data_IF_197651795919
#
_entry.id   IF_197651795919
#
_cell.length_a   1.000
_cell.length_b   1.000
_cell.length_c   1.000
_cell.angle_alpha   90.00
_cell.angle_beta   90.00
_cell.angle_gamma   90.00
#
_symmetry.space_group_name_H-M   'P 1'
#
loop_
_entity.id
_entity.type
_entity.pdbx_description
1 polymer ?
#
# COMPACT_ATOMS: atom_id res chain seq x y z
N UNK A 1 4.79 -39.06 22.17
CA UNK A 1 4.46 -37.28 23.07
C UNK A 1 4.72 -36.48 22.49
N UNK A 2 5.73 -35.98 21.69
CA UNK A 2 5.67 -34.57 20.45
C UNK A 2 4.74 -34.73 19.59
N UNK A 3 4.39 -36.04 19.10
CA UNK A 3 3.49 -35.40 17.84
C UNK A 3 1.96 -36.05 18.28
N UNK A 4 1.62 -36.39 19.92
CA UNK A 4 0.55 -36.66 20.18
C UNK A 4 -0.12 -34.87 21.05
N UNK A 5 1.13 -34.13 21.31
CA UNK A 5 1.59 -32.88 21.40
C UNK A 5 0.49 -32.09 20.54
N UNK A 6 1.52 -32.18 19.08
CA UNK A 6 1.05 -31.64 17.93
C UNK A 6 -0.24 -31.64 17.76
N UNK A 7 -0.78 -33.16 17.50
CA UNK A 7 -2.19 -33.65 17.13
C UNK A 7 -3.37 -33.17 17.86
N UNK A 8 -3.08 -33.10 19.24
CA UNK A 8 -4.14 -32.45 20.05
C UNK A 8 -4.20 -31.11 20.22
N UNK A 9 -3.09 -30.11 19.81
CA UNK A 9 -2.97 -29.12 19.71
C UNK A 9 -4.11 -28.35 18.82
N UNK A 10 -3.52 -29.42 17.38
CA UNK A 10 -3.56 -28.85 16.20
C UNK A 10 -5.32 -28.97 16.10
N UNK A 11 -6.26 -30.53 16.58
CA UNK A 11 -7.38 -30.53 16.95
C UNK A 11 -8.01 -29.06 17.80
N UNK A 12 -7.58 -28.99 18.85
CA UNK A 12 -7.97 -27.45 19.63
C UNK A 12 -7.80 -26.53 18.85
N UNK A 13 -7.06 -25.80 18.30
CA UNK A 13 -7.16 -24.72 17.43
C UNK A 13 -8.28 -25.09 16.06
N UNK A 14 -8.19 -26.26 15.70
CA UNK A 14 -9.50 -26.30 14.43
C UNK A 14 -10.70 -26.50 14.90
N UNK A 15 -10.99 -26.69 16.23
CA UNK A 15 -12.33 -26.18 16.83
C UNK A 15 -12.22 -24.82 17.73
N UNK A 16 -11.79 -24.48 17.68
CA UNK A 16 -11.76 -22.74 18.18
C UNK A 16 -12.91 -21.79 16.98
N UNK A 17 -14.04 -22.41 16.69
CA UNK A 17 -14.61 -21.51 15.56
C UNK A 17 -14.37 -20.18 15.63
N UNK A 18 -14.54 -19.58 17.25
CA UNK A 18 -14.36 -18.18 17.49
C UNK A 18 -13.34 -17.76 16.83
N UNK A 19 -11.89 -18.09 16.80
CA UNK A 19 -10.41 -17.62 16.43
C UNK A 19 -10.61 -17.20 15.40
N UNK A 20 -11.03 -18.75 14.52
CA UNK A 20 -11.41 -18.95 13.41
C UNK A 20 -11.60 -17.92 12.20
N UNK A 21 -13.50 -17.83 12.84
CA UNK A 21 -13.95 -16.46 12.64
C UNK A 21 -13.00 -15.46 12.68
N UNK A 22 -12.48 -14.97 13.41
CA UNK A 22 -11.90 -13.25 14.03
C UNK A 22 -10.29 -13.25 12.62
N UNK A 23 -9.91 -14.70 12.86
CA UNK A 23 -8.18 -14.52 12.03
C UNK A 23 -8.61 -14.72 10.53
N UNK A 24 -9.42 -15.67 10.28
CA UNK A 24 -10.27 -15.64 8.60
C UNK A 24 -11.01 -14.40 8.40
N UNK A 25 -12.12 -14.69 8.58
CA UNK A 25 -13.32 -14.32 8.18
C UNK A 25 -13.47 -13.14 8.36
N UNK A 26 -13.01 -12.14 9.13
CA UNK A 26 -13.15 -10.78 9.28
C UNK A 26 -12.23 -9.77 8.85
N UNK A 27 -10.81 -10.62 8.52
CA UNK A 27 -10.03 -9.38 7.38
C UNK A 27 -10.36 -9.79 6.02
N UNK A 28 -11.43 -10.83 5.66
CA UNK A 28 -11.73 -11.18 4.06
C UNK A 28 -12.85 -10.24 3.93
N UNK A 29 -13.80 -10.61 5.14
CA UNK A 29 -14.96 -8.97 4.95
C UNK A 29 -14.48 -7.65 5.25
N UNK A 30 -13.16 -7.32 5.74
CA UNK A 30 -12.82 -5.86 6.14
C UNK A 30 -12.41 -5.78 4.55
N UNK A 31 -11.76 -6.43 3.55
CA UNK A 31 -11.12 -6.40 2.34
C UNK A 31 -12.07 -6.57 1.35
N UNK A 32 -13.30 -7.00 1.31
CA UNK A 32 -14.60 -6.59 0.53
C UNK A 32 -14.71 -5.11 0.98
N UNK A 33 -15.25 -4.70 1.80
CA UNK A 33 -15.48 -3.34 2.47
C UNK A 33 -14.31 -2.35 1.83
N UNK A 34 -13.14 -2.47 2.28
CA UNK A 34 -12.18 -1.76 1.54
C UNK A 34 -12.15 -1.49 -0.29
N UNK A 35 -12.35 -2.88 -0.45
CA UNK A 35 -12.83 -2.86 -2.15
C UNK A 35 -13.66 -2.13 -2.56
N UNK A 36 -14.87 -2.53 -1.83
CA UNK A 36 -16.00 -1.32 -2.13
C UNK A 36 -16.33 -0.55 -2.08
N UNK A 37 -15.62 0.55 -1.11
CA UNK A 37 -15.78 1.73 -0.80
C UNK A 37 -14.42 2.15 -1.38
N UNK A 38 -13.36 1.99 -1.71
CA UNK A 38 -12.38 2.45 -2.05
C UNK A 38 -12.02 2.30 -3.82
N UNK A 39 -12.95 1.77 -4.58
CA UNK A 39 -13.23 1.55 -6.02
C UNK A 39 -13.54 2.90 -6.41
N UNK A 40 -14.26 3.79 -6.06
CA UNK A 40 -14.86 5.05 -6.60
C UNK A 40 -13.88 5.92 -6.59
N UNK A 41 -12.84 6.08 -5.50
CA UNK A 41 -11.46 6.57 -5.06
C UNK A 41 -10.44 6.88 -6.14
N UNK A 42 -10.20 5.27 -6.54
CA UNK A 42 -9.19 4.57 -7.18
C UNK A 42 -10.02 5.16 -9.06
N UNK A 43 -10.60 4.89 -9.39
CA UNK A 43 -11.29 5.59 -10.50
C UNK A 43 -11.44 7.09 -10.53
N UNK A 44 -11.76 7.87 -9.57
CA UNK A 44 -12.28 9.22 -9.47
C UNK A 44 -10.56 9.52 -9.71
N UNK A 45 -9.72 9.28 -9.11
CA UNK A 45 -7.88 9.67 -9.24
C UNK A 45 -7.29 9.37 -10.81
N UNK A 46 -7.94 8.66 -11.78
CA UNK A 46 -7.24 8.93 -12.75
C UNK A 46 -7.39 9.88 -13.94
N UNK A 47 -6.56 10.33 -14.13
CA UNK A 47 -6.59 11.63 -14.71
C UNK A 47 -7.66 11.74 -15.75
N UNK A 48 -8.95 12.34 -15.88
CA UNK A 48 -9.66 12.73 -16.68
C UNK A 48 -9.44 13.73 -17.76
N UNK A 49 -8.79 13.54 -19.57
CA UNK A 49 -8.42 14.01 -20.19
C UNK A 49 -9.34 15.49 -20.40
N UNK A 50 -8.89 16.58 -20.54
CA UNK A 50 -9.68 17.81 -19.77
C UNK A 50 -10.61 18.38 -21.76
N UNK A 51 -11.91 18.25 -21.80
CA UNK A 51 -12.50 18.59 -23.12
C UNK A 51 -12.08 20.07 -23.28
N UNK A 52 -12.02 20.49 -24.63
CA UNK A 52 -11.68 21.39 -25.18
C UNK A 52 -12.06 22.03 -26.42
N UNK A 53 -12.40 22.98 -26.97
CA UNK A 53 -12.84 23.11 -28.24
C UNK A 53 -12.27 24.31 -28.29
N UNK A 54 -11.89 24.35 -30.09
CA UNK A 54 -11.33 24.97 -30.85
C UNK A 54 -11.90 25.29 -31.63
N UNK A 55 -11.56 27.20 -31.78
CA UNK A 55 -12.53 27.61 -32.80
C UNK A 55 -11.91 27.38 -34.33
N UNK A 56 -12.71 26.26 -35.12
CA UNK A 56 -12.28 26.58 -36.77
C UNK A 56 -12.96 27.46 -37.62
N UNK A 57 -11.88 28.34 -37.53
CA UNK A 57 -11.86 29.57 -38.16
C UNK A 57 -10.51 29.92 -39.27
N UNK A 58 -10.51 30.62 -40.48
CA UNK A 58 -9.54 31.24 -41.68
C UNK A 58 -8.81 31.54 -40.39
N UNK A 59 -8.35 32.29 -39.64
CA UNK A 59 -7.50 32.47 -38.55
C UNK A 59 -6.76 31.39 -38.04
N UNK A 60 -7.38 30.12 -37.58
CA UNK A 60 -6.50 29.10 -37.40
C UNK A 60 -5.80 28.37 -38.61
N UNK A 61 -6.27 28.11 -39.44
CA UNK A 61 -5.77 27.75 -40.62
C UNK A 61 -4.35 28.41 -40.70
N UNK A 62 -4.08 29.47 -40.65
CA UNK A 62 -2.62 29.93 -41.24
C UNK A 62 -2.03 29.96 -39.83
N UNK A 63 -2.35 29.42 -38.41
CA UNK A 63 -1.46 29.33 -37.52
C UNK A 63 -0.99 27.56 -37.33
N UNK A 64 -0.52 27.38 -38.38
CA UNK A 64 0.00 25.84 -38.62
C UNK A 64 0.93 25.00 -37.10
N UNK A 65 1.39 26.02 -36.57
CA UNK A 65 2.33 25.67 -35.60
C UNK A 65 1.54 25.30 -33.97
N UNK A 66 0.60 26.09 -33.84
CA UNK A 66 -0.42 25.92 -32.73
C UNK A 66 -1.61 24.63 -33.20
N UNK A 67 -2.26 24.52 -34.19
CA UNK A 67 -2.71 23.65 -34.81
C UNK A 67 -1.69 22.09 -34.92
N UNK A 68 -0.17 22.46 -34.95
CA UNK A 68 0.33 20.69 -34.52
C UNK A 68 0.57 20.75 -33.01
N UNK A 69 0.92 21.42 -32.47
CA UNK A 69 0.71 21.52 -30.65
C UNK A 69 -0.56 21.05 -30.15
N UNK A 70 -1.53 21.37 -30.72
CA UNK A 70 -2.46 21.05 -30.24
C UNK A 70 -3.07 19.08 -30.77
N UNK A 71 -2.39 19.18 -32.00
CA UNK A 71 -2.70 17.96 -32.77
C UNK A 71 -2.40 16.60 -31.83
N UNK A 72 -0.97 16.90 -31.19
CA UNK A 72 -0.03 15.98 -30.91
C UNK A 72 -0.37 16.12 -29.63
N UNK A 73 -1.04 17.00 -28.57
CA UNK A 73 -1.31 16.68 -27.20
C UNK A 73 -2.54 15.78 -27.15
N UNK A 74 -3.59 15.84 -28.10
CA UNK A 74 -4.53 15.55 -28.18
C UNK A 74 -4.85 13.83 -28.89
N UNK A 75 -3.18 13.53 -29.75
CA UNK A 75 -3.45 12.01 -30.25
C UNK A 75 -3.22 11.40 -29.34
N UNK A 76 -4.13 10.01 -29.23
CA UNK A 76 -3.92 8.71 -28.95
C UNK A 76 -2.51 7.89 -29.40
N UNK A 77 -1.43 7.78 -28.94
CA UNK A 77 -0.34 7.43 -28.93
C UNK A 77 -0.50 6.10 -28.65
N UNK A 78 -0.18 4.95 -29.63
CA UNK A 78 -1.24 3.37 -29.57
C UNK A 78 0.23 2.68 -28.98
N UNK A 79 1.10 2.83 -28.72
CA UNK A 79 1.97 2.48 -28.08
C UNK A 79 2.33 1.78 -26.78
N UNK A 80 1.49 3.06 -25.65
CA UNK A 80 1.30 3.15 -24.48
C UNK A 80 0.06 2.74 -24.27
N UNK A 81 -0.01 1.62 -22.89
CA UNK A 81 -1.38 0.36 -22.64
C UNK A 81 -2.74 1.90 -22.19
N UNK A 82 -2.17 3.19 -21.97
CA UNK A 82 -2.98 4.44 -21.44
C UNK A 82 -2.92 5.34 -22.41
N UNK A 83 -4.12 6.06 -22.88
CA UNK A 83 -3.78 7.25 -23.57
C UNK A 83 -3.38 8.68 -22.71
N UNK A 84 -2.43 8.83 -23.08
CA UNK A 84 -1.81 10.25 -22.52
C UNK A 84 -2.63 11.13 -23.45
N UNK A 85 -3.67 11.28 -23.58
CA UNK A 85 -4.37 12.44 -23.72
C UNK A 85 -4.52 13.24 -22.78
N UNK A 86 -4.01 13.91 -22.87
CA UNK A 86 -4.28 15.41 -22.12
C UNK A 86 -5.23 16.28 -22.42
N UNK A 87 -5.89 16.43 -23.64
CA UNK A 87 -6.74 16.95 -23.96
C UNK A 87 -7.87 15.98 -24.83
N UNK A 88 -9.12 16.64 -25.39
CA UNK A 88 -10.09 16.01 -26.15
C UNK A 88 -10.66 16.78 -26.58
N UNK A 89 -10.36 17.50 -28.09
CA UNK A 89 -10.66 18.65 -28.65
C UNK A 89 -11.83 18.36 -29.43
N UNK A 90 -12.11 19.32 -29.63
CA UNK A 90 -13.74 19.01 -30.30
C UNK A 90 -13.23 20.70 -31.61
N UNK A 91 -13.43 20.59 -32.98
CA UNK A 91 -12.79 22.19 -33.65
C UNK A 91 -14.92 22.31 -34.21
N UNK A 92 -15.27 23.27 -33.49
CA UNK A 92 -16.59 23.92 -33.82
C UNK A 92 -16.69 25.33 -34.30
N UNK A 93 -17.64 26.34 -34.75
CA UNK A 93 -17.64 27.14 -34.74
C UNK A 93 -17.76 28.13 -33.75
N UNK A 94 -17.68 29.34 -33.78
CA UNK A 94 -17.29 30.21 -32.47
C UNK A 94 -19.56 30.32 -31.79
N UNK A 95 -20.57 30.37 -32.38
CA UNK A 95 -21.56 29.85 -31.97
C UNK A 95 -22.02 28.55 -31.18
N UNK A 96 -20.95 27.94 -31.49
CA UNK A 96 -21.17 26.27 -30.99
C UNK A 96 -20.25 26.27 -29.60
N UNK A 97 -19.30 26.45 -29.94
CA UNK A 97 -17.86 27.00 -29.04
C UNK A 97 -18.68 28.02 -27.40
N UNK A 98 -19.16 28.79 -27.45
CA UNK A 98 -19.75 29.38 -26.63
C UNK A 98 -20.98 28.43 -25.74
N UNK A 99 -21.54 27.86 -26.77
CA UNK A 99 -23.09 26.86 -26.49
C UNK A 99 -22.33 25.89 -25.72
N UNK A 100 -21.23 25.23 -26.26
CA UNK A 100 -20.57 24.14 -25.16
C UNK A 100 -19.77 24.62 -24.05
N UNK A 101 -19.48 25.70 -23.96
CA UNK A 101 -18.91 25.68 -22.87
C UNK A 101 -19.85 26.45 -21.59
N UNK A 102 -21.33 26.86 -22.79
CA UNK A 102 -22.77 27.30 -21.66
C UNK A 102 -22.55 25.71 -20.80
N UNK A 103 -22.73 25.31 -21.71
CA UNK A 103 -23.89 23.63 -21.62
C UNK A 103 -23.02 22.81 -19.95
N UNK A 104 -21.55 23.23 -20.41
CA UNK A 104 -20.75 22.95 -18.95
C UNK A 104 -20.13 21.88 -19.98
N UNK A 105 -20.26 21.33 -21.21
CA UNK A 105 -19.24 20.29 -22.14
C UNK A 105 -17.77 20.18 -22.51
N UNK A 106 -17.10 21.38 -22.34
CA UNK A 106 -16.02 22.00 -22.11
C UNK A 106 -15.29 22.71 -21.14
N UNK A 107 -14.43 22.50 -20.88
CA UNK A 107 -13.74 23.67 -19.80
C UNK A 107 -13.50 24.49 -20.38
N UNK A 108 -12.97 25.12 -21.36
CA UNK A 108 -12.39 26.20 -22.27
C UNK A 108 -13.08 26.03 -23.34
N UNK A 109 -12.85 27.01 -24.90
CA UNK A 109 -12.43 27.02 -25.97
C UNK A 109 -11.53 28.16 -25.95
N UNK A 110 -11.35 27.94 -27.26
CA UNK A 110 -9.66 28.55 -27.49
C UNK A 110 -10.37 29.34 -29.06
N UNK A 111 -9.73 30.45 -29.25
CA UNK A 111 -10.33 31.69 -30.36
C UNK A 111 -8.82 32.13 -30.92
N UNK A 112 -8.60 32.37 -32.40
CA UNK A 112 -7.69 32.95 -32.90
C UNK A 112 -8.16 34.80 -33.39
N UNK A 113 -7.61 35.43 -32.75
CA UNK A 113 -7.80 36.79 -33.26
C UNK A 113 -6.82 37.72 -32.98
N UNK A 114 -5.80 37.27 -33.92
CA UNK A 114 -4.46 37.90 -34.32
C UNK A 114 -2.88 37.25 -33.29
N UNK A 115 -3.56 36.54 -31.60
CA UNK A 115 -3.11 35.30 -31.05
C UNK A 115 -4.19 34.84 -30.25
N UNK A 116 -3.10 33.76 -29.69
CA UNK A 116 -4.37 32.44 -29.14
C UNK A 116 -5.19 33.46 -28.15
N UNK A 117 -6.12 33.27 -27.73
CA UNK A 117 -7.26 33.52 -26.53
C UNK A 117 -7.85 32.56 -26.14
N UNK A 118 -7.79 31.90 -24.92
CA UNK A 118 -8.69 31.02 -23.98
C UNK A 118 -9.51 31.63 -22.99
N UNK A 119 -10.68 31.10 -23.36
CA UNK A 119 -12.26 31.67 -22.56
C UNK A 119 -11.98 30.80 -21.53
N UNK A 120 -12.71 31.24 -20.34
CA UNK A 120 -13.08 30.35 -19.23
C UNK A 120 -14.25 30.82 -18.92
N UNK A 121 -15.77 29.56 -18.75
CA UNK A 121 -16.49 30.20 -17.77
C UNK A 121 -16.31 30.47 -16.07
N UNK A 122 -15.73 29.68 -15.66
CA UNK A 122 -15.20 29.41 -14.12
C UNK A 122 -13.79 29.38 -13.71
N UNK A 123 -13.42 29.90 -13.04
CA UNK A 123 -11.83 29.32 -12.27
C UNK A 123 -11.78 27.61 -12.06
N UNK A 124 -11.22 27.16 -12.55
CA UNK A 124 -11.09 25.66 -11.53
C UNK A 124 -9.65 25.17 -11.82
N UNK A 125 -9.68 23.76 -11.54
CA UNK A 125 -8.25 22.84 -11.63
C UNK A 125 -8.08 22.57 -12.71
N UNK A 126 -9.39 22.37 -13.79
CA UNK A 126 -9.00 21.70 -15.10
C UNK A 126 -8.88 23.03 -15.99
N UNK A 127 -9.25 24.12 -15.98
CA UNK A 127 -8.82 25.58 -16.26
C UNK A 127 -7.90 25.82 -15.90
N UNK A 128 -6.68 25.36 -14.92
CA UNK A 128 -5.40 25.98 -14.58
C UNK A 128 -4.70 25.44 -15.30
N UNK A 129 -5.00 24.14 -15.83
CA UNK A 129 -4.21 23.22 -16.22
C UNK A 129 -4.19 23.68 -18.17
N UNK A 130 -5.20 24.06 -18.60
CA UNK A 130 -5.60 24.72 -19.94
C UNK A 130 -4.60 26.02 -20.42
N UNK A 131 -4.77 26.66 -19.06
CA UNK A 131 -4.44 27.77 -19.17
C UNK A 131 -2.53 27.45 -19.11
N UNK A 132 -2.58 27.63 -18.50
CA UNK A 132 -1.22 26.83 -17.77
C UNK A 132 -0.12 26.24 -19.52
N UNK A 133 -1.04 25.21 -19.94
CA UNK A 133 -0.68 24.58 -20.74
C UNK A 133 -0.83 26.07 -22.56
N UNK A 134 -1.57 26.26 -22.65
CA UNK A 134 -1.33 27.25 -23.57
C UNK A 134 -0.79 28.62 -23.50
N UNK A 135 -0.23 29.45 -22.38
CA UNK A 135 0.15 30.19 -21.96
C UNK A 135 2.21 29.70 -22.71
N UNK A 136 2.29 28.09 -21.81
CA UNK A 136 3.65 27.66 -22.16
C UNK A 136 3.70 27.54 -23.75
N UNK A 137 2.31 27.01 -24.66
CA UNK A 137 2.27 27.09 -25.94
C UNK A 137 2.67 28.63 -26.55
N UNK A 138 1.91 29.37 -26.05
CA UNK A 138 1.92 30.95 -26.80
C UNK A 138 3.25 31.24 -26.19
N UNK A 139 4.30 31.04 -25.27
CA UNK A 139 5.39 31.40 -25.33
C UNK A 139 6.46 30.76 -26.27
N UNK A 140 6.40 29.57 -26.54
CA UNK A 140 7.37 28.78 -27.27
C UNK A 140 6.83 29.10 -28.49
N UNK A 141 5.77 29.27 -28.93
CA UNK A 141 5.35 29.57 -30.60
C UNK A 141 5.80 31.17 -31.36
N UNK A 142 6.05 31.92 -29.49
CA UNK A 142 6.36 33.13 -30.01
C UNK A 142 7.90 33.07 -30.00
N UNK A 143 8.43 32.31 -29.64
CA UNK A 143 10.08 32.22 -28.98
C UNK A 143 10.61 31.40 -30.79
N UNK A 144 9.70 30.67 -31.00
CA UNK A 144 9.80 29.94 -32.67
C UNK A 144 9.96 30.69 -33.65
N UNK A 145 8.74 31.77 -34.13
CA UNK A 145 8.72 32.73 -34.78
C UNK A 145 9.68 33.75 -34.55
N UNK A 146 9.97 34.14 -33.85
CA UNK A 146 10.96 35.29 -33.40
C UNK A 146 12.35 34.31 -34.17
N UNK A 147 12.96 33.00 -34.08
CA UNK A 147 14.36 32.46 -34.14
C UNK A 147 14.17 32.70 -35.41
N UNK A 148 13.08 32.39 -36.38
CA UNK A 148 12.67 31.98 -37.27
C UNK A 148 12.49 33.15 -38.60
N UNK A 149 12.47 34.01 -37.81
CA UNK A 149 12.28 35.78 -38.46
C UNK A 149 13.92 35.87 -38.16
N UNK A 150 14.87 35.72 -37.39
CA UNK A 150 16.15 36.45 -36.83
C UNK A 150 16.98 35.65 -38.09
N UNK A 151 16.32 34.39 -38.69
CA UNK A 151 17.36 33.58 -39.48
C UNK A 151 16.96 33.11 -40.63
N UNK A 152 16.22 34.15 -41.42
CA UNK A 152 15.41 34.30 -42.34
C UNK A 152 14.46 32.67 -42.66
N UNK A 153 14.13 32.32 -42.09
CA UNK A 153 12.39 31.22 -42.26
C UNK A 153 13.96 29.57 -41.78
N UNK A 154 14.94 29.88 -41.16
CA UNK A 154 15.99 28.50 -41.24
C UNK A 154 16.20 28.40 -39.53
N UNK A 155 15.77 27.14 -38.82
CA UNK A 155 15.60 27.08 -37.59
C UNK A 155 16.54 26.04 -37.27
N UNK A 156 17.63 26.83 -36.59
CA UNK A 156 18.66 25.51 -36.11
C UNK A 156 18.21 24.82 -35.39
N UNK A 157 18.56 23.35 -36.15
CA UNK A 157 18.19 22.13 -35.50
C UNK A 157 18.49 22.37 -33.47
N UNK A 158 19.85 22.36 -33.26
CA UNK A 158 20.10 22.97 -31.86
C UNK A 158 19.14 23.69 -31.42
N UNK A 159 17.88 24.52 -31.70
CA UNK A 159 17.14 25.53 -31.27
C UNK A 159 15.97 24.29 -31.27
N UNK A 160 15.76 23.05 -32.25
CA UNK A 160 14.32 21.77 -31.78
C UNK A 160 14.96 20.94 -30.47
N UNK A 161 16.39 20.91 -30.52
CA UNK A 161 16.91 19.92 -29.30
C UNK A 161 16.72 20.67 -28.53
N UNK A 162 16.90 22.16 -27.93
CA UNK A 162 16.86 22.57 -26.93
C UNK A 162 15.62 23.14 -26.52
N UNK A 163 14.71 22.53 -26.99
CA UNK A 163 13.29 22.93 -26.84
C UNK A 163 12.29 21.94 -26.69
N UNK A 164 12.82 20.03 -27.83
CA UNK A 164 12.37 19.06 -26.90
C UNK A 164 13.29 18.82 -25.79
N UNK A 165 14.61 18.96 -25.66
CA UNK A 165 15.17 18.74 -24.43
C UNK A 165 14.24 20.21 -23.29
N UNK A 166 13.24 19.63 -22.94
CA UNK A 166 12.62 19.35 -21.64
C UNK A 166 14.03 18.28 -21.17
N UNK A 167 15.24 18.66 -20.65
CA UNK A 167 15.89 17.88 -20.22
C UNK A 167 15.26 17.55 -18.66
N UNK A 168 14.45 16.60 -18.58
CA UNK A 168 13.86 16.60 -17.05
C UNK A 168 15.00 15.70 -16.13
N UNK A 169 15.58 16.89 -15.46
CA UNK A 169 16.38 16.38 -14.67
C UNK A 169 15.70 15.53 -13.64
N UNK A 170 14.59 15.62 -13.55
CA UNK A 170 13.96 14.37 -12.77
C UNK A 170 13.51 12.90 -13.88
N UNK A 171 14.52 12.39 -13.83
CA UNK A 171 14.24 11.16 -14.78
C UNK A 171 13.02 10.11 -14.05
N UNK A 172 11.99 10.33 -14.79
CA UNK A 172 11.00 9.57 -13.87
C UNK A 172 11.08 7.97 -13.91
N UNK A 173 11.12 7.62 -12.99
CA UNK A 173 11.11 6.34 -12.91
C UNK A 173 10.22 5.54 -12.05
N UNK A 174 9.08 5.69 -12.49
CA UNK A 174 7.59 5.58 -12.99
C UNK A 174 7.74 3.95 -13.22
N UNK A 175 7.47 3.28 -12.41
CA UNK A 175 7.66 1.95 -12.90
C UNK A 175 7.15 1.16 -13.98
N UNK A 176 7.23 0.79 -14.93
CA UNK A 176 6.52 0.14 -15.51
C UNK A 176 5.36 -0.70 -15.44
N UNK A 177 5.51 -0.84 -13.80
CA UNK A 177 4.47 -1.69 -13.08
C UNK A 177 3.46 -1.13 -11.79
N UNK A 178 2.60 -0.67 -13.20
CA UNK A 178 1.36 0.02 -12.78
C UNK A 178 1.65 1.44 -11.59
N UNK A 179 0.17 2.55 -12.23
CA UNK A 179 0.41 3.51 -11.32
C UNK A 179 0.25 3.36 -10.17
N UNK A 180 0.79 4.32 -9.33
CA UNK A 180 0.56 4.60 -7.96
C UNK A 180 -0.68 4.37 -7.67
N UNK A 181 -1.21 2.97 -7.45
CA UNK A 181 -2.33 2.86 -6.82
C UNK A 181 -2.77 3.19 -4.92
N UNK A 182 -2.87 3.99 -4.87
CA UNK A 182 -3.18 4.71 -3.28
C UNK A 182 -4.02 3.40 -2.48
N UNK A 183 -4.79 2.93 -3.38
CA UNK A 183 -5.18 1.77 -2.72
C UNK A 183 -4.85 0.48 -1.98
N UNK A 184 -3.70 -0.10 -3.37
CA UNK A 184 -2.65 -0.91 -3.27
C UNK A 184 -2.43 -1.08 -1.20
N UNK A 185 -2.08 0.17 -1.31
CA UNK A 185 -1.48 0.49 -0.02
C UNK A 185 -2.26 -0.14 1.38
N UNK A 186 -3.26 0.33 1.35
CA UNK A 186 -4.63 -0.30 2.48
C UNK A 186 -4.39 -1.69 2.16
N UNK A 187 -4.72 -2.64 1.14
CA UNK A 187 -4.75 -3.67 1.00
C UNK A 187 -3.50 -4.54 2.07
N UNK A 188 -2.47 -3.70 1.43
CA UNK A 188 -0.69 -4.56 2.05
C UNK A 188 -1.01 -4.13 3.68
N UNK A 189 -1.26 -3.11 4.16
CA UNK A 189 -1.91 -3.48 5.94
C UNK A 189 -2.91 -3.82 6.26
N UNK A 190 -3.79 -4.44 5.49
CA UNK A 190 -5.25 -5.03 5.77
C UNK A 190 -3.75 -6.76 6.13
N UNK A 191 -2.95 -6.83 5.08
CA UNK A 191 -2.29 -8.26 5.13
C UNK A 191 -1.03 -8.21 6.84
N UNK A 192 -0.07 -7.10 7.17
CA UNK A 192 0.38 -6.88 7.96
C UNK A 192 -0.99 -6.99 9.40
N UNK A 193 -1.88 -6.82 9.38
CA UNK A 193 -2.63 -6.50 10.41
C UNK A 193 -3.16 -8.21 10.58
N UNK A 194 -3.18 -8.61 9.41
CA UNK A 194 -3.64 -10.39 9.90
C UNK A 194 -2.19 -10.87 10.25
N UNK A 195 -1.27 -10.28 9.71
CA UNK A 195 -0.10 -11.01 10.87
C UNK A 195 -0.08 -10.66 12.36
N UNK A 196 -0.44 -9.69 12.47
CA UNK A 196 0.05 -9.29 13.78
C UNK A 196 -1.29 -10.05 15.22
N UNK A 197 -2.45 -10.41 14.13
CA UNK A 197 -3.68 -10.91 14.81
C UNK A 197 -3.66 -12.55 15.67
N UNK A 198 -2.36 -13.02 14.73
CA UNK A 198 -1.31 -14.33 15.42
C UNK A 198 -0.95 -14.35 16.47
N UNK A 199 -1.13 -13.01 16.96
CA UNK A 199 -0.58 -12.50 18.79
C UNK A 199 -1.32 -12.80 19.37
N UNK A 200 -2.54 -13.00 19.07
CA UNK A 200 -3.73 -13.42 19.87
C UNK A 200 -4.23 -14.61 20.30
N UNK A 201 -3.90 -15.59 19.18
CA UNK A 201 -3.77 -17.23 19.29
C UNK A 201 -2.01 -17.67 20.21
N UNK A 202 -0.94 -16.79 20.30
CA UNK A 202 -0.14 -16.81 20.95
C UNK A 202 -0.52 -16.09 22.61
N UNK A 203 -0.92 -15.56 22.81
CA UNK A 203 -1.44 -14.92 24.15
C UNK A 203 -2.38 -16.08 24.84
N UNK A 204 -3.65 -16.34 23.68
CA UNK A 204 -4.38 -18.42 24.32
C UNK A 204 -3.14 -19.01 24.48
N UNK A 205 -2.10 -19.51 23.95
CA UNK A 205 -1.34 -20.33 23.99
C UNK A 205 -0.31 -20.58 25.53
N UNK A 206 -0.35 -19.35 25.76
CA UNK A 206 0.50 -19.25 27.08
C UNK A 206 -0.25 -19.61 28.09
N UNK A 207 -1.60 -19.23 28.14
CA UNK A 207 -2.67 -19.96 29.06
C UNK A 207 -2.38 -21.16 29.38
N UNK A 208 -2.50 -21.94 28.61
CA UNK A 208 -1.79 -23.81 28.31
C UNK A 208 -0.90 -24.07 28.87
N UNK A 209 0.16 -23.02 28.89
CA UNK A 209 1.83 -23.46 28.98
C UNK A 209 2.56 -22.64 30.31
N UNK A 210 2.04 -21.47 30.92
CA UNK A 210 1.80 -21.03 32.25
C UNK A 210 1.25 -21.38 33.09
N UNK A 211 1.90 -21.98 34.57
CA UNK A 211 1.53 -22.39 35.54
C UNK A 211 0.43 -22.09 36.35
N UNK A 212 1.24 -20.55 36.58
CA UNK A 212 0.49 -19.55 37.01
C UNK A 212 -1.04 -18.60 36.57
N UNK A 213 -0.99 -19.16 35.76
CA UNK A 213 -2.08 -18.53 35.11
C UNK A 213 -3.38 -19.43 34.59
N UNK A 214 -3.29 -20.69 34.73
CA UNK A 214 -4.42 -21.82 34.51
C UNK A 214 -4.37 -22.96 35.21
N UNK A 215 -5.47 -23.29 35.87
CA UNK A 215 -5.51 -24.60 36.25
C UNK A 215 -5.11 -26.23 35.22
N UNK A 216 -5.70 -25.78 33.69
CA UNK A 216 -4.77 -26.58 32.99
C UNK A 216 -3.68 -26.25 32.61
N UNK A 217 -2.80 -25.52 32.91
CA UNK A 217 -1.22 -25.21 32.95
C UNK A 217 -0.40 -25.91 33.93
N UNK A 218 -1.06 -25.88 34.68
CA UNK A 218 -1.01 -26.76 36.13
C UNK A 218 -0.72 -28.19 35.76
N UNK A 219 -1.84 -28.68 35.13
CA UNK A 219 -1.91 -30.40 34.95
C UNK A 219 -1.21 -30.47 34.03
N UNK A 220 -1.00 -29.72 33.00
CA UNK A 220 0.14 -30.04 31.84
C UNK A 220 1.54 -29.95 32.26
N UNK A 221 2.09 -29.41 33.10
CA UNK A 221 3.04 -29.19 33.79
C UNK A 221 3.54 -30.46 34.80
N UNK A 222 2.50 -31.28 35.21
CA UNK A 222 2.65 -32.68 36.05
C UNK A 222 3.28 -33.67 34.97
N UNK A 223 2.77 -33.55 33.88
CA UNK A 223 3.51 -34.96 32.88
C UNK A 223 4.68 -34.27 32.67
N UNK A 224 5.61 -35.89 32.89
CA UNK A 224 7.26 -35.59 32.78
C UNK A 224 7.42 -35.53 31.12
N UNK A 225 7.28 -34.07 30.96
CA UNK A 225 7.91 -33.71 29.96
C UNK A 225 8.10 -32.20 30.03
N UNK A 226 9.51 -31.75 29.46
CA UNK A 226 9.90 -30.17 29.57
C UNK A 226 9.58 -29.48 28.94
N UNK A 227 8.86 -28.27 29.73
CA UNK A 227 8.08 -27.29 29.16
C UNK A 227 9.09 -26.58 27.59
N UNK A 228 10.32 -26.57 27.55
CA UNK A 228 10.73 -26.20 26.29
C UNK A 228 9.83 -27.44 25.00
N UNK A 229 9.85 -28.68 25.49
CA UNK A 229 9.56 -29.22 24.34
C UNK A 229 7.77 -28.84 24.05
N UNK A 230 6.99 -28.70 25.20
CA UNK A 230 5.76 -28.02 25.36
C UNK A 230 5.80 -26.97 24.70
N UNK A 231 6.79 -25.54 25.11
CA UNK A 231 6.38 -24.79 24.03
C UNK A 231 7.15 -24.51 22.70
N UNK A 232 7.73 -25.17 22.44
CA UNK A 232 7.93 -26.09 20.83
C UNK A 232 6.84 -26.70 19.96
N UNK A 233 6.63 -27.58 20.85
CA UNK A 233 4.93 -28.20 20.32
C UNK A 233 4.02 -27.25 19.92
N UNK A 234 3.86 -26.71 20.89
CA UNK A 234 2.33 -25.25 20.69
C UNK A 234 2.73 -24.41 19.70
N UNK A 235 3.60 -24.00 19.67
CA UNK A 235 4.41 -22.36 18.99
C UNK A 235 4.53 -23.25 17.76
N UNK A 236 4.89 -24.50 17.00
CA UNK A 236 4.97 -25.17 15.50
C UNK A 236 3.53 -25.22 15.39
N UNK A 237 2.44 -25.42 16.04
CA UNK A 237 1.01 -25.30 15.47
C UNK A 237 0.65 -24.26 15.44
N UNK A 238 0.49 -23.69 16.29
CA UNK A 238 0.65 -22.20 16.28
C UNK A 238 0.57 -21.20 14.77
N UNK A 239 2.20 -21.71 14.51
CA UNK A 239 2.70 -20.90 13.39
C UNK A 239 2.14 -21.40 12.48
N UNK A 240 2.21 -22.67 11.65
CA UNK A 240 1.76 -23.25 10.95
C UNK A 240 0.33 -22.77 10.75
N UNK A 241 -0.56 -23.20 11.70
CA UNK A 241 -1.73 -22.74 11.37
C UNK A 241 -2.18 -21.20 11.27
N UNK A 242 -1.49 -20.02 11.78
CA UNK A 242 -1.45 -19.03 11.26
C UNK A 242 -1.25 -18.80 9.77
N UNK A 243 0.10 -19.36 9.75
CA UNK A 243 0.44 -19.17 8.32
C UNK A 243 -0.76 -19.56 7.38
N UNK A 244 -1.10 -20.77 7.78
CA UNK A 244 -2.28 -21.05 6.65
C UNK A 244 -4.04 -20.29 6.39
N UNK A 245 -3.71 -19.53 7.76
CA UNK A 245 -5.00 -18.93 7.41
C UNK A 245 -4.58 -17.23 6.83
N UNK A 246 -3.01 -16.74 6.91
CA UNK A 246 -2.64 -15.48 6.61
C UNK A 246 -2.67 -15.61 5.15
N UNK A 247 -2.35 -16.93 4.60
CA UNK A 247 -2.10 -17.14 3.36
C UNK A 247 -3.48 -17.10 2.51
N UNK A 248 -4.50 -17.94 3.21
CA UNK A 248 -6.01 -18.03 2.47
C UNK A 248 -6.58 -16.60 2.71
N UNK A 249 -5.95 -15.80 3.17
CA UNK A 249 -6.34 -14.22 3.21
C UNK A 249 -5.76 -13.58 2.35
N UNK A 250 -4.51 -13.49 2.08
CA UNK A 250 -3.65 -13.23 0.81
C UNK A 250 -4.31 -13.87 -0.26
N UNK A 251 -4.37 -15.19 -0.24
CA UNK A 251 -5.49 -15.93 -1.74
C UNK A 251 -6.19 -15.03 -2.04
N UNK A 252 -7.15 -14.90 -1.02
CA UNK A 252 -8.58 -14.35 -1.15
C UNK A 252 -8.35 -12.79 -1.34
N UNK A 253 -7.24 -12.45 -1.30
CA UNK A 253 -7.37 -10.72 -1.35
C UNK A 253 -7.04 -10.85 -3.09
N UNK A 254 -5.80 -12.00 -3.56
CA UNK A 254 -5.04 -11.79 -4.86
C UNK A 254 -5.87 -12.34 -5.72
N UNK A 255 -6.59 -13.21 -5.51
CA UNK A 255 -7.90 -14.25 -6.24
C UNK A 255 -8.97 -13.95 -6.91
N UNK A 256 -9.66 -13.75 -5.42
CA UNK A 256 -11.19 -12.98 -5.18
C UNK A 256 -12.11 -11.70 -5.52
N UNK A 257 -10.41 -10.38 -4.92
CA UNK A 257 -10.31 -9.50 -5.18
C UNK A 257 -9.95 -8.69 -6.56
N UNK A 258 -9.43 -9.53 -6.97
CA UNK A 258 -8.44 -8.87 -7.99
C UNK A 258 -7.40 -8.24 -7.87
N UNK A 259 -6.89 -7.71 -6.90
CA UNK A 259 -5.56 -6.96 -6.58
C UNK A 259 -4.03 -7.56 -6.69
N UNK A 260 -3.57 -6.83 -7.53
CA UNK A 260 -2.23 -7.46 -7.77
C UNK A 260 -1.31 -7.08 -6.92
N UNK A 261 -0.12 -8.00 -5.93
CA UNK A 261 0.95 -7.99 -5.20
C UNK A 261 2.40 -7.53 -6.42
N UNK A 262 2.22 -8.02 -7.82
CA UNK A 262 3.50 -8.41 -8.83
C UNK A 262 3.28 -9.84 -8.76
N UNK A 263 4.99 -9.85 -9.73
CA UNK A 263 5.04 -11.43 -10.22
C UNK A 263 5.77 -11.93 -9.15
N UNK A 264 6.50 -11.39 -8.10
CA UNK A 264 7.43 -12.38 -7.11
C UNK A 264 6.78 -13.65 -6.20
N UNK A 265 5.92 -13.48 -6.62
CA UNK A 265 4.76 -14.23 -5.79
C UNK A 265 5.59 -14.90 -4.36
N UNK A 266 6.92 -15.70 -4.94
CA UNK A 266 7.73 -16.38 -3.82
C UNK A 266 8.17 -15.77 -2.56
N UNK A 267 8.51 -14.45 -3.10
CA UNK A 267 9.01 -13.27 -1.96
C UNK A 267 7.51 -12.57 -1.08
N UNK A 268 6.37 -12.29 -1.81
CA UNK A 268 4.80 -12.44 -1.30
C UNK A 268 4.93 -13.32 -0.14
N UNK A 269 4.70 -14.42 -0.74
CA UNK A 269 4.26 -15.40 0.53
C UNK A 269 5.38 -15.93 1.57
N UNK A 270 6.93 -15.14 1.23
CA UNK A 270 7.76 -15.27 2.28
C UNK A 270 7.51 -14.36 3.15
N UNK A 271 7.49 -13.10 2.90
CA UNK A 271 6.98 -11.79 3.48
C UNK A 271 5.58 -12.19 4.36
N UNK A 272 5.07 -12.88 4.15
CA UNK A 272 3.82 -13.05 5.05
C UNK A 272 4.01 -14.22 5.98
N UNK A 273 4.60 -15.18 5.55
CA UNK A 273 5.05 -16.28 6.71
C UNK A 273 5.85 -15.25 7.64
N UNK A 274 6.96 -14.54 7.29
CA UNK A 274 7.98 -13.82 8.60
C UNK A 274 7.08 -13.29 9.45
N UNK A 275 5.95 -12.13 8.56
CA UNK A 275 5.54 -11.21 9.24
C UNK A 275 4.29 -12.13 10.00
N UNK A 276 3.77 -13.20 9.52
CA UNK A 276 2.87 -14.30 11.00
C UNK A 276 3.05 -14.51 11.92
N UNK A 277 4.67 -14.95 11.63
CA UNK A 277 5.63 -15.70 12.65
C UNK A 277 5.92 -14.60 13.84
N UNK A 278 6.12 -13.18 13.12
CA UNK A 278 6.53 -12.63 13.84
C UNK A 278 5.36 -12.03 14.80
N UNK A 279 4.12 -11.67 14.45
CA UNK A 279 3.31 -11.44 15.47
C UNK A 279 2.71 -12.10 16.29
N UNK A 280 2.92 -13.50 16.09
CA UNK A 280 3.14 -15.13 16.76
C UNK A 280 3.88 -14.85 18.09
N UNK A 281 5.23 -14.30 17.62
CA UNK A 281 6.53 -14.41 18.72
C UNK A 281 6.18 -13.72 19.62
N UNK A 282 5.29 -12.14 19.44
CA UNK A 282 4.89 -10.79 19.92
C UNK A 282 4.09 -11.57 20.55
N UNK A 283 3.01 -12.00 20.50
CA UNK A 283 2.00 -12.68 21.54
C UNK A 283 2.14 -13.47 22.39
N UNK A 284 3.43 -14.55 22.42
CA UNK A 284 3.76 -15.28 22.66
C UNK A 284 4.44 -14.40 24.28
N UNK A 285 5.50 -13.47 23.67
CA UNK A 285 6.18 -12.64 24.44
C UNK A 285 5.35 -12.45 25.11
N UNK A 286 4.42 -11.51 24.97
CA UNK A 286 3.39 -10.53 25.70
C UNK A 286 2.51 -11.34 26.47
N UNK A 287 1.90 -11.92 26.08
CA UNK A 287 1.49 -13.16 27.32
C UNK A 287 2.18 -13.91 28.78
N UNK A 288 3.66 -13.78 28.34
CA UNK A 288 4.50 -14.61 29.20
C UNK A 288 4.45 -13.20 30.40
N UNK A 289 4.84 -11.80 29.87
CA UNK A 289 5.33 -10.96 30.79
C UNK A 289 4.15 -10.91 31.42
N UNK A 290 3.10 -10.55 31.20
CA UNK A 290 1.56 -9.90 31.39
C UNK A 290 0.80 -10.93 32.40
N UNK A 291 -0.10 -10.85 34.19
CA UNK A 291 -0.19 -11.56 34.99
C UNK A 291 -1.56 -11.32 34.64
N UNK A 292 -2.29 -10.86 33.82
CA UNK A 292 -3.83 -10.66 34.17
C UNK A 292 -4.59 -11.64 32.92
N UNK A 293 -5.98 -11.41 33.36
CA UNK A 293 -6.74 -11.95 32.14
C UNK A 293 -6.75 -12.17 30.99
N UNK A 294 -7.00 -13.74 30.15
CA UNK A 294 -6.53 -13.95 28.99
C UNK A 294 -7.18 -12.68 27.89
N UNK A 295 -8.67 -12.51 27.88
CA UNK A 295 -9.50 -11.30 27.78
C UNK A 295 -8.26 -10.24 27.95
N UNK A 296 -8.45 -9.18 29.00
CA UNK A 296 -7.30 -8.51 28.87
C UNK A 296 -6.18 -8.41 28.07
N UNK A 297 -5.25 -9.61 28.01
CA UNK A 297 -3.80 -9.84 27.06
C UNK A 297 -4.67 -9.71 25.80
N UNK A 298 -5.95 -10.57 25.11
CA UNK A 298 -6.58 -10.75 23.79
C UNK A 298 -6.28 -8.98 23.32
N UNK A 299 -7.21 -8.53 24.38
CA UNK A 299 -7.68 -6.89 23.90
C UNK A 299 -6.79 -6.04 23.72
N UNK A 300 -5.87 -6.28 24.49
CA UNK A 300 -4.64 -5.49 24.43
C UNK A 300 -3.81 -5.63 23.12
N UNK A 301 -3.71 -6.66 22.61
CA UNK A 301 -3.43 -6.79 21.29
C UNK A 301 -3.48 -6.86 20.22
N UNK A 302 -4.87 -7.03 20.07
CA UNK A 302 -5.62 -6.35 19.42
C UNK A 302 -6.11 -4.71 19.19
N UNK A 303 -5.83 -4.17 20.30
CA UNK A 303 -5.78 -2.47 20.38
C UNK A 303 -4.15 -2.29 19.97
N UNK A 304 -3.37 -3.01 20.36
CA UNK A 304 -1.47 -2.50 20.06
C UNK A 304 -1.99 -2.94 18.57
N UNK A 305 -2.25 -4.16 17.22
CA UNK A 305 -2.38 -4.11 16.55
C UNK A 305 -3.21 -3.24 15.55
N UNK A 306 -4.13 -2.72 16.05
CA UNK A 306 -4.49 -1.36 15.45
C UNK A 306 -4.00 0.42 14.98
N UNK A 307 -3.34 0.55 16.60
CA UNK A 307 -2.70 1.15 16.93
C UNK A 307 -1.21 1.22 15.36
N UNK A 308 -1.05 0.16 15.30
CA UNK A 308 0.44 -0.14 14.53
C UNK A 308 -0.30 0.08 12.94
N UNK A 309 -1.46 -0.38 12.85
CA UNK A 309 -2.42 -0.49 11.75
C UNK A 309 -2.53 0.84 11.14
N UNK A 310 -3.16 1.71 11.71
CA UNK A 310 -3.02 2.94 11.95
C UNK A 310 -1.76 3.89 11.57
N UNK A 311 -1.01 3.50 12.35
CA UNK A 311 0.20 4.13 11.75
C UNK A 311 1.03 3.49 10.75
N UNK A 312 0.78 2.84 10.15
CA UNK A 312 1.00 2.22 8.78
C UNK A 312 0.01 2.47 7.52
N UNK A 313 -0.56 3.53 8.02
CA UNK A 313 -0.91 4.10 6.71
C UNK A 313 -2.41 3.45 6.08
N UNK A 314 -3.16 2.33 7.15
CA UNK A 314 -4.44 1.78 6.68
C UNK A 314 -5.77 2.61 6.33
N UNK A 315 -5.66 3.87 7.04
CA UNK A 315 -6.56 4.47 6.87
C UNK A 315 -6.23 5.80 5.86
N UNK A 316 -5.30 6.54 5.80
CA UNK A 316 -4.22 7.31 4.60
C UNK A 316 -3.01 6.72 4.80
N UNK A 317 -2.67 7.40 3.55
CA UNK A 317 -1.01 7.38 2.99
C UNK A 317 -0.31 8.39 3.62
N UNK A 318 -1.00 9.70 4.04
CA UNK A 318 -0.31 10.79 4.43
C UNK A 318 -0.18 10.45 6.17
N UNK A 319 -0.90 9.58 6.83
CA UNK A 319 -0.23 9.27 8.25
C UNK A 319 0.75 8.68 8.20
N UNK A 320 1.16 7.55 7.45
CA UNK A 320 2.51 7.11 7.79
C UNK A 320 3.66 7.46 6.92
N UNK A 321 3.10 8.79 5.49
CA UNK A 321 4.59 9.40 5.57
C UNK A 321 5.03 10.76 6.67
N UNK A 322 3.68 11.04 7.55
CA UNK A 322 3.99 11.68 8.95
C UNK A 322 5.18 11.04 9.72
N UNK A 323 4.29 9.89 9.85
CA UNK A 323 4.98 9.37 11.19
C UNK A 323 6.66 8.69 10.43
N UNK A 324 7.00 8.74 9.50
CA UNK A 324 8.20 8.30 8.85
C UNK A 324 8.91 9.84 8.89
N UNK A 325 8.36 10.85 8.64
CA UNK A 325 8.75 12.27 8.99
C UNK A 325 9.60 12.64 10.15
N UNK A 326 8.35 12.58 11.15
CA UNK A 326 8.63 12.86 12.19
C UNK A 326 8.75 12.02 13.56
N UNK A 327 8.67 11.03 13.12
CA UNK A 327 9.02 9.52 14.71
C UNK A 327 9.41 8.29 13.52
N UNK A 328 10.83 8.34 12.94
CA UNK A 328 11.70 7.61 12.57
C UNK A 328 11.37 6.14 12.95
N UNK A 329 11.81 6.49 14.39
CA UNK A 329 12.24 5.11 15.28
C UNK A 329 10.49 4.35 15.21
N UNK A 330 9.65 5.06 15.61
CA UNK A 330 8.20 4.24 15.68
C UNK A 330 7.78 3.65 14.23
N UNK A 331 8.15 4.11 13.51
CA UNK A 331 8.03 3.37 11.77
C UNK A 331 8.68 2.34 11.69
N UNK A 332 9.98 1.83 12.11
CA UNK A 332 10.94 1.01 12.06
C UNK A 332 11.08 -0.08 12.81
N UNK A 333 9.90 0.22 14.23
CA UNK A 333 9.85 -0.85 15.54
C UNK A 333 8.33 -1.35 14.83
N UNK A 334 7.67 -0.20 13.98
CA UNK A 334 6.03 -1.11 13.93
C UNK A 334 6.13 -2.42 12.46
N UNK A 335 5.73 -3.62 13.70
CA UNK A 335 5.62 -4.79 12.83
C UNK A 335 4.60 -4.36 11.31
N UNK A 336 3.50 -3.72 11.57
CA UNK A 336 2.28 -3.52 10.38
C UNK A 336 3.10 -2.65 9.52
N UNK A 337 3.69 -1.70 9.86
CA UNK A 337 4.57 -1.34 8.56
C UNK A 337 5.33 -1.72 8.00
N UNK A 338 6.58 -2.22 8.60
CA UNK A 338 7.13 -3.09 8.35
C UNK A 338 6.44 -4.11 6.71
N UNK A 339 6.07 -5.02 7.18
CA UNK A 339 5.44 -5.73 6.22
C UNK A 339 4.52 -4.92 5.25
N UNK A 340 3.78 -4.01 5.72
CA UNK A 340 3.30 -3.35 4.50
C UNK A 340 4.66 -2.96 3.63
N UNK A 341 5.57 -2.06 3.89
CA UNK A 341 6.42 -1.64 3.04
C UNK A 341 7.36 -2.56 2.42
N UNK A 342 6.97 -3.75 3.12
CA UNK A 342 7.60 -4.63 2.26
C UNK A 342 7.07 -4.89 0.84
N UNK A 343 5.36 -5.15 1.07
CA UNK A 343 4.79 -5.33 -0.20
C UNK A 343 4.93 -4.16 -1.15
N UNK A 344 4.94 -2.96 -0.06
CA UNK A 344 5.00 -1.88 -1.71
C UNK A 344 6.47 -1.72 -2.08
N UNK A 345 7.35 -2.16 -1.39
CA UNK A 345 8.52 -2.47 -1.95
C UNK A 345 9.16 -3.90 -2.92
N UNK A 346 8.39 -4.77 -2.96
CA UNK A 346 8.07 -5.99 -3.68
C UNK A 346 7.25 -5.27 -5.01
N UNK A 347 6.43 -4.76 -5.03
CA UNK A 347 5.70 -4.34 -5.89
C UNK A 347 6.42 -3.46 -7.01
N UNK A 348 6.45 -1.82 -5.80
CA UNK A 348 7.16 -0.83 -7.12
C UNK A 348 8.72 -0.80 -6.89
N UNK A 349 9.32 -1.39 -6.11
CA UNK A 349 11.16 -1.23 -6.54
C UNK A 349 11.71 -2.56 -6.92
N UNK A 350 12.45 -2.16 -8.09
CA UNK A 350 13.12 -2.95 -9.14
C UNK A 350 14.28 -3.89 -8.29
N UNK A 351 15.78 -2.83 -7.06
CA UNK A 351 16.18 -3.26 -5.67
C UNK A 351 15.48 -3.84 -5.20
N UNK A 352 16.43 -5.01 -4.34
CA UNK A 352 15.46 -5.85 -3.48
C UNK A 352 15.67 -5.21 -1.94
N UNK A 353 16.81 -4.55 -2.22
CA UNK A 353 18.20 -4.18 -0.97
C UNK A 353 17.21 -3.55 0.07
N UNK A 354 16.26 -2.83 0.20
CA UNK A 354 15.45 -2.20 0.83
C UNK A 354 13.95 -3.19 1.01
N UNK A 355 14.00 -3.85 0.43
CA UNK A 355 13.01 -5.30 1.02
C UNK A 355 13.38 -5.90 1.88
N UNK A 356 15.17 -6.33 1.76
CA UNK A 356 15.93 -7.39 2.77
C UNK A 356 15.87 -6.71 3.71
N UNK A 357 16.36 -5.88 4.20
CA UNK A 357 16.51 -4.77 5.02
C UNK A 357 15.05 -4.52 5.94
N UNK A 358 13.77 -4.82 5.86
CA UNK A 358 12.35 -4.86 6.35
C UNK A 358 12.82 -6.27 7.28
N UNK A 359 12.73 -7.36 6.11
CA UNK A 359 12.77 -8.03 6.63
C UNK A 359 13.78 -8.90 7.82
N UNK A 360 14.69 -8.31 7.33
CA UNK A 360 15.37 -8.81 8.25
C UNK A 360 15.43 -8.72 9.95
N UNK A 361 14.74 -6.71 9.84
CA UNK A 361 14.53 -6.60 11.26
C UNK A 361 13.14 -7.15 11.66
N UNK A 362 12.13 -7.81 10.60
CA UNK A 362 10.92 -8.45 10.93
C UNK A 362 11.85 -10.17 11.76
N UNK A 363 12.68 -10.41 11.09
CA UNK A 363 13.23 -11.57 11.65
C UNK A 363 14.27 -11.29 13.23
N UNK A 364 14.62 -10.25 13.44
CA UNK A 364 15.11 -9.96 14.52
C UNK A 364 14.44 -9.54 15.40
N UNK A 365 13.35 -9.29 15.34
CA UNK A 365 12.09 -8.98 16.06
C UNK A 365 11.44 -10.61 16.70
N UNK A 366 11.19 -11.24 15.96
CA UNK A 366 10.97 -12.25 15.65
C UNK A 366 11.89 -13.65 17.22
N UNK A 367 13.58 -12.98 16.83
CA UNK A 367 13.98 -14.05 17.40
C UNK A 367 14.13 -13.54 18.70
N UNK A 368 14.26 -11.88 18.96
CA UNK A 368 14.17 -11.17 20.42
C UNK A 368 12.91 -11.96 21.24
N UNK A 369 11.64 -11.47 20.79
CA UNK A 369 10.17 -11.65 21.46
C UNK A 369 10.57 -13.92 21.79
N UNK A 370 11.33 -14.43 20.96
CA UNK A 370 10.93 -16.00 21.30
C UNK A 370 12.45 -15.95 22.34
N UNK A 371 12.89 -15.07 22.47
CA UNK A 371 14.60 -15.66 23.47
C UNK A 371 13.83 -14.86 24.59
N UNK A 372 12.89 -13.82 24.72
CA UNK A 372 12.33 -12.78 25.66
C UNK A 372 11.42 -13.89 26.28
N UNK A 373 10.65 -14.74 25.64
CA UNK A 373 9.57 -15.14 26.05
C UNK A 373 10.25 -16.96 27.09
N UNK A 374 11.19 -17.22 26.44
CA UNK A 374 12.01 -18.39 26.89
C UNK A 374 12.44 -18.12 28.11
N UNK A 375 13.31 -16.82 28.68
CA UNK A 375 14.18 -16.49 29.85
C UNK A 375 12.61 -16.16 30.69
N UNK A 376 11.88 -15.48 30.37
CA UNK A 376 10.69 -15.55 31.53
C UNK A 376 10.49 -16.73 31.93
N UNK A 377 9.89 -17.72 30.65
CA UNK A 377 9.55 -18.76 31.34
C UNK A 377 10.49 -19.60 32.31
N UNK A 378 11.62 -19.41 32.28
CA UNK A 378 13.15 -20.00 32.80
C UNK A 378 13.10 -19.54 34.53
N UNK A 379 12.57 -18.01 34.45
CA UNK A 379 13.08 -17.16 35.88
C UNK A 379 11.98 -17.30 36.18
N UNK A 380 10.69 -17.96 35.77
CA UNK A 380 9.09 -18.13 36.54
C UNK A 380 9.21 -19.49 36.94
N UNK A 381 10.07 -20.60 36.61
CA UNK A 381 10.38 -21.89 37.15
C UNK A 381 10.74 -21.80 37.88
N UNK A 382 12.20 -21.40 37.88
CA UNK A 382 13.46 -20.91 39.01
C UNK A 382 12.55 -20.74 40.23
N UNK A 383 11.43 -19.38 39.98
CA UNK A 383 10.85 -18.75 41.43
C UNK A 383 9.92 -19.32 42.42
N UNK A 384 9.48 -20.61 40.91
CA UNK A 384 8.10 -21.43 41.76
C UNK A 384 9.06 -22.85 42.14
N UNK A 385 10.00 -23.17 42.04
CA UNK A 385 11.08 -24.30 42.93
C UNK A 385 11.10 -23.88 44.08
N UNK A 386 11.78 -22.04 43.70
CA UNK A 386 12.62 -22.04 45.15
C UNK A 386 11.41 -21.73 46.51
N UNK A 387 10.39 -21.16 46.02
CA UNK A 387 8.87 -21.29 46.85
C UNK A 387 8.00 -22.78 47.40
N UNK A 388 8.54 -23.61 46.55
CA UNK A 388 8.22 -25.29 47.23
C UNK A 388 9.36 -25.56 47.69
N UNK A 389 10.42 -25.31 48.09
CA UNK A 389 11.49 -26.20 49.10
C UNK A 389 11.60 -25.12 50.28
N UNK A 390 11.18 -23.73 50.31
CA UNK A 390 10.64 -22.96 51.66
C UNK A 390 9.26 -23.33 52.13
#
# INVERSE_FOLDING_TARGET
MFSQMIKYRFLCQLRSKESIFWLLFFPMILSVMFYAGLRDIANGEKFEAVDIAVVDDAEFEKEKVMASIIENVSADDKESVDSDKIFVTQYVSKEEAEKLLDDNKVSAYIYFNGECNVVFKKNGTKQTIVKKFFDIAIQKEKLFTEVARENNGNIPPNLLETINDSTSYIKDVSNKRGKADTVLQNFYSILGMVCMYGAATGCVAMNYLQTNQSALAKRNTVAPVSKMKQLLSYFLVDMLMNDVIVLLVLAFIRFALGIDFGNRTGLIIFTTIVGGTMGLSFGYFFASITKKSVEFKNNMVIGISMICSFLAGMMSNEVQYFVKQHAYIIDRINPVNLITESYYKLYYYTDLSKYYENIIILIMMTVLFAIGTITVLTVQDKKMMRESRG
#
